data_IF_298301617960
#
_entry.id   IF_298301617960
#
_cell.length_a   1.000
_cell.length_b   1.000
_cell.length_c   1.000
_cell.angle_alpha   90.00
_cell.angle_beta   90.00
_cell.angle_gamma   90.00
#
_symmetry.space_group_name_H-M   'P 1'
#
loop_
_entity.id
_entity.type
_entity.pdbx_description
1 polymer ?
#
# COMPACT_ATOMS: atom_id res chain seq x y z
N UNK A 1 24.10 -22.81 -26.25
CA UNK A 1 22.87 -22.28 -26.48
C UNK A 1 22.46 -22.00 -25.31
N UNK A 2 22.51 -20.84 -24.94
CA UNK A 2 22.58 -20.13 -23.59
C UNK A 2 20.95 -20.15 -23.08
N UNK A 3 20.79 -21.04 -21.82
CA UNK A 3 18.91 -20.92 -21.30
C UNK A 3 19.97 -20.04 -19.88
N UNK A 4 20.08 -18.76 -20.17
CA UNK A 4 20.14 -18.08 -19.08
C UNK A 4 19.24 -18.23 -18.11
N UNK A 5 19.09 -19.56 -17.06
CA UNK A 5 17.73 -18.79 -16.16
C UNK A 5 17.92 -18.22 -14.84
N UNK A 6 17.30 -17.00 -15.50
CA UNK A 6 16.96 -15.71 -14.52
C UNK A 6 16.22 -16.21 -13.78
N UNK A 7 16.73 -17.39 -12.33
CA UNK A 7 16.70 -16.89 -10.82
C UNK A 7 16.41 -15.30 -10.76
N UNK A 8 15.49 -14.75 -10.95
CA UNK A 8 15.28 -13.45 -10.47
C UNK A 8 15.09 -13.24 -8.74
N UNK A 9 16.13 -12.75 -8.04
CA UNK A 9 16.41 -13.14 -6.58
C UNK A 9 15.07 -12.48 -5.98
N UNK A 10 13.93 -12.17 -6.24
CA UNK A 10 12.97 -11.73 -5.45
C UNK A 10 11.33 -12.16 -6.18
N UNK A 11 11.51 -13.93 -6.69
CA UNK A 11 9.92 -14.36 -7.40
C UNK A 11 9.31 -13.94 -6.31
N UNK A 12 8.79 -13.74 -5.12
CA UNK A 12 8.11 -13.35 -3.69
C UNK A 12 7.10 -12.02 -3.91
N UNK A 13 8.61 -11.14 -4.18
CA UNK A 13 7.62 -9.90 -3.95
C UNK A 13 6.35 -9.23 -4.96
N UNK A 14 5.76 -8.29 -4.56
CA UNK A 14 4.58 -8.04 -5.37
C UNK A 14 4.94 -6.50 -5.15
N UNK A 15 5.55 -5.74 -4.83
CA UNK A 15 5.60 -4.52 -4.55
C UNK A 15 7.38 -4.29 -4.33
N UNK A 16 7.45 -3.43 -5.11
CA UNK A 16 9.27 -2.93 -5.29
C UNK A 16 9.71 -1.57 -5.27
N UNK A 17 9.02 -0.54 -5.10
CA UNK A 17 9.31 0.65 -4.55
C UNK A 17 9.33 1.31 -5.74
N UNK A 18 8.94 1.34 -6.87
CA UNK A 18 9.30 1.91 -7.68
C UNK A 18 8.66 2.98 -8.23
N UNK A 19 7.24 3.18 -7.23
CA UNK A 19 6.26 4.24 -7.07
C UNK A 19 5.49 4.66 -8.71
N UNK A 20 5.81 3.45 -9.90
CA UNK A 20 5.34 3.82 -10.72
C UNK A 20 4.03 3.28 -11.06
N UNK A 21 2.39 3.83 -11.82
CA UNK A 21 1.62 2.84 -11.62
C UNK A 21 1.66 1.37 -12.59
N UNK A 22 1.04 0.63 -11.93
CA UNK A 22 1.67 -0.83 -12.63
C UNK A 22 0.54 -0.86 -14.37
N UNK A 23 1.44 -1.38 -15.50
CA UNK A 23 0.31 -1.75 -16.28
C UNK A 23 -1.18 -2.63 -16.21
N UNK A 24 -0.48 -3.69 -15.66
CA UNK A 24 -1.92 -4.60 -14.92
C UNK A 24 -1.65 -4.83 -13.23
N UNK A 25 -2.48 -4.57 -12.91
CA UNK A 25 -2.18 -4.97 -11.23
C UNK A 25 -1.80 -5.83 -11.05
N UNK A 26 -0.50 -6.11 -9.95
CA UNK A 26 -0.20 -7.84 -9.72
C UNK A 26 -0.80 -8.87 -9.01
N UNK A 27 -0.58 -9.87 -9.20
CA UNK A 27 -1.81 -10.96 -8.48
C UNK A 27 -1.44 -10.97 -7.20
N UNK A 28 -2.02 -10.25 -6.56
CA UNK A 28 -1.99 -10.55 -5.06
C UNK A 28 -2.97 -12.04 -4.23
N UNK A 29 -2.00 -12.63 -3.75
CA UNK A 29 -2.46 -14.41 -3.60
C UNK A 29 -4.04 -13.64 -2.24
N UNK A 30 -4.15 -14.86 -2.44
CA UNK A 30 -6.03 -15.11 -2.02
C UNK A 30 -5.57 -14.38 -0.06
N UNK A 31 -6.41 -13.80 0.65
CA UNK A 31 -6.36 -13.73 1.96
C UNK A 31 -6.25 -15.14 3.02
N UNK A 32 -5.40 -14.30 3.78
CA UNK A 32 -5.05 -15.67 4.85
C UNK A 32 -6.39 -16.14 5.55
N UNK A 33 -6.18 -17.28 6.29
CA UNK A 33 -7.35 -17.80 6.78
C UNK A 33 -8.20 -16.81 7.91
N UNK A 34 -6.80 -16.09 8.52
CA UNK A 34 -7.49 -15.03 9.61
C UNK A 34 -7.85 -13.87 9.11
N UNK A 35 -7.81 -13.50 7.54
CA UNK A 35 -7.98 -12.54 7.53
C UNK A 35 -9.31 -12.55 6.33
N UNK A 36 -9.51 -13.94 6.39
CA UNK A 36 -11.51 -13.81 5.61
C UNK A 36 -12.15 -13.53 6.12
N UNK A 37 -12.89 -12.58 5.40
CA UNK A 37 -14.22 -11.82 6.20
C UNK A 37 -15.43 -12.74 5.63
N UNK A 38 -16.25 -12.78 6.30
CA UNK A 38 -17.21 -14.06 6.44
C UNK A 38 -18.37 -12.97 6.22
N UNK A 39 -18.62 -12.09 4.97
CA UNK A 39 -19.70 -11.14 4.78
C UNK A 39 -18.94 -10.09 3.40
N UNK A 40 -20.47 -9.37 3.02
CA UNK A 40 -19.90 -8.51 2.11
C UNK A 40 -19.91 -7.50 2.58
N UNK A 41 -18.93 -6.26 1.99
CA UNK A 41 -18.51 -4.92 2.38
C UNK A 41 -20.01 -4.22 2.92
N UNK A 42 -19.98 -3.45 3.51
CA UNK A 42 -21.03 -3.04 4.71
C UNK A 42 -21.17 -1.15 3.72
N UNK A 43 -20.04 -0.68 3.30
CA UNK A 43 -20.48 -0.17 1.96
C UNK A 43 -19.83 -0.59 0.90
N UNK A 44 -20.36 0.89 0.15
CA UNK A 44 -20.09 0.81 -1.35
C UNK A 44 -18.60 0.87 -1.46
N UNK A 45 -17.97 0.11 -2.34
CA UNK A 45 -16.81 0.41 -3.18
C UNK A 45 -16.31 1.99 -3.58
N UNK A 46 -15.15 2.70 -2.63
CA UNK A 46 -15.07 4.08 -2.86
C UNK A 46 -14.80 4.61 -4.19
N UNK A 47 -14.83 5.63 -4.93
CA UNK A 47 -14.62 6.18 -6.20
C UNK A 47 -13.14 6.57 -6.22
N UNK A 48 -12.60 6.51 -7.06
CA UNK A 48 -11.12 6.55 -7.27
C UNK A 48 -10.79 8.19 -7.62
N UNK A 49 -9.75 8.45 -6.91
CA UNK A 49 -9.29 9.55 -7.23
C UNK A 49 -7.88 9.81 -7.39
N UNK A 50 -7.24 9.68 -8.33
CA UNK A 50 -6.02 10.12 -8.57
C UNK A 50 -5.49 11.26 -8.51
N UNK A 51 -6.36 11.97 -8.52
CA UNK A 51 -5.58 13.54 -8.53
C UNK A 51 -5.12 13.71 -6.58
N UNK A 52 -5.98 12.79 -5.84
CA UNK A 52 -4.80 12.77 -4.48
C UNK A 52 -3.73 12.23 -4.26
N UNK A 53 -3.42 11.10 -5.48
CA UNK A 53 -2.11 10.93 -5.29
C UNK A 53 -1.12 11.70 -5.44
N UNK A 54 -1.89 12.27 -7.14
CA UNK A 54 -0.87 13.24 -7.66
C UNK A 54 -0.57 14.59 -6.07
N UNK A 55 -1.58 15.51 -5.79
CA UNK A 55 -1.38 16.50 -4.62
C UNK A 55 -0.17 15.81 -3.92
N UNK A 56 -0.23 14.38 -3.26
CA UNK A 56 0.43 13.85 -2.48
C UNK A 56 2.49 13.99 -2.96
N UNK A 57 1.94 12.76 -4.09
CA UNK A 57 3.29 12.39 -4.58
C UNK A 57 3.80 13.50 -5.14
N UNK A 58 3.46 14.63 -5.98
CA UNK A 58 3.79 15.80 -6.84
C UNK A 58 3.89 15.05 -8.40
N UNK A 59 3.89 15.82 -8.89
CA UNK A 59 3.57 15.30 -10.52
C UNK A 59 5.34 14.91 -11.03
N UNK A 60 5.03 13.58 -11.02
CA UNK A 60 5.72 12.50 -11.54
C UNK A 60 5.98 11.48 -11.20
N UNK A 61 7.16 10.26 -11.47
CA UNK A 61 7.64 9.29 -10.67
C UNK A 61 8.32 9.74 -9.53
N UNK A 62 7.26 9.34 -8.05
CA UNK A 62 8.30 9.05 -6.93
C UNK A 62 8.88 8.09 -7.13
N UNK A 63 10.54 8.30 -6.39
CA UNK A 63 11.37 7.42 -6.16
C UNK A 63 11.00 7.34 -4.37
N UNK A 64 10.61 6.42 -3.73
CA UNK A 64 11.14 6.29 -2.54
C UNK A 64 12.05 6.24 -2.19
N UNK A 65 13.06 6.57 -1.31
CA UNK A 65 14.15 5.79 -0.70
C UNK A 65 13.83 5.14 0.52
N UNK A 66 13.84 3.79 -0.21
CA UNK A 66 13.41 2.25 0.46
C UNK A 66 14.76 1.51 0.78
N UNK A 67 15.69 0.89 1.62
CA UNK A 67 16.21 0.00 1.26
C UNK A 67 15.56 -1.57 0.56
N UNK A 68 16.13 -2.61 0.85
CA UNK A 68 15.95 -3.79 0.43
C UNK A 68 14.96 -4.34 1.55
N UNK A 69 15.50 -3.98 3.04
CA UNK A 69 14.52 -4.96 3.97
C UNK A 69 13.61 -4.10 4.51
N UNK A 70 13.40 -2.90 3.76
CA UNK A 70 12.21 -2.28 4.15
C UNK A 70 10.94 -2.42 3.04
N UNK A 71 11.59 -2.67 2.05
CA UNK A 71 10.38 -3.41 0.79
C UNK A 71 10.22 -4.33 1.15
N UNK A 72 11.15 -5.58 1.78
CA UNK A 72 10.49 -7.23 2.42
C UNK A 72 9.60 -7.08 3.34
N UNK A 73 10.05 -6.21 4.10
CA UNK A 73 8.62 -5.60 5.39
C UNK A 73 7.71 -5.28 4.53
N UNK A 74 7.36 -4.51 3.94
CA UNK A 74 6.21 -4.12 3.02
C UNK A 74 5.59 -5.40 2.71
N UNK A 75 6.68 -6.26 1.77
CA UNK A 75 6.05 -7.18 0.86
C UNK A 75 5.08 -8.37 1.98
N UNK A 76 6.35 -8.74 3.20
CA UNK A 76 5.49 -9.38 4.08
C UNK A 76 4.47 -9.44 4.85
N UNK A 77 4.20 -7.91 4.90
CA UNK A 77 3.03 -7.43 5.33
C UNK A 77 1.86 -7.39 4.59
N UNK A 78 1.81 -7.21 3.13
CA UNK A 78 1.09 -7.23 1.97
C UNK A 78 0.80 -8.51 1.82
N UNK A 79 1.20 -9.88 2.17
CA UNK A 79 0.99 -10.98 1.79
C UNK A 79 -0.14 -11.63 2.66
N UNK A 80 0.72 -11.30 3.94
CA UNK A 80 0.53 -12.01 5.23
C UNK A 80 -1.23 -11.35 5.78
N UNK A 81 -1.44 -9.97 5.13
CA UNK A 81 -2.48 -9.07 5.22
C UNK A 81 -2.00 -8.46 6.64
N UNK A 82 -0.86 -7.84 7.17
CA UNK A 82 -0.38 -7.81 8.18
C UNK A 82 -0.79 -6.08 8.31
N UNK A 83 -0.68 -5.72 9.54
CA UNK A 83 -0.68 -3.74 9.48
C UNK A 83 0.65 -3.91 9.59
N UNK A 84 1.01 -2.64 9.14
CA UNK A 84 1.87 -2.03 9.54
C UNK A 84 2.15 -1.03 9.76
N UNK A 85 3.24 -0.78 11.08
CA UNK A 85 3.18 0.40 12.30
C UNK A 85 4.47 1.18 11.42
N UNK A 86 4.35 2.25 11.05
CA UNK A 86 5.84 3.36 10.79
C UNK A 86 6.17 4.07 10.97
N UNK A 87 7.42 4.20 12.02
CA UNK A 87 7.89 4.91 12.82
C UNK A 87 8.99 5.56 11.95
N UNK A 88 9.41 7.05 12.51
CA UNK A 88 10.41 7.61 12.26
C UNK A 88 9.90 9.41 12.57
N UNK A 89 11.19 10.04 12.36
CA UNK A 89 10.92 11.66 12.19
C UNK A 89 9.92 12.14 11.57
N UNK A 90 9.58 13.26 11.82
CA UNK A 90 8.31 14.30 10.83
C UNK A 90 9.19 14.62 9.41
N UNK A 91 8.91 14.46 8.18
CA UNK A 91 9.54 14.63 7.05
C UNK A 91 9.75 13.41 6.06
N UNK A 92 9.74 12.25 6.74
CA UNK A 92 10.62 11.76 6.08
C UNK A 92 9.61 9.94 5.10
N UNK A 93 8.60 11.00 4.59
CA UNK A 93 7.56 10.30 3.44
C UNK A 93 6.86 8.87 3.84
N UNK A 94 6.24 9.04 6.03
CA UNK A 94 5.63 7.94 5.61
C UNK A 94 4.36 7.96 5.36
N UNK A 95 3.66 8.86 5.05
CA UNK A 95 2.29 9.03 4.79
C UNK A 95 2.78 8.82 2.94
N UNK A 96 3.50 9.40 2.61
CA UNK A 96 4.04 8.87 1.10
C UNK A 96 4.64 8.07 0.88
N UNK A 97 4.89 6.89 1.71
CA UNK A 97 4.88 4.98 1.63
C UNK A 97 3.41 4.48 1.21
N UNK A 98 2.30 5.31 1.76
CA UNK A 98 0.82 4.31 1.37
C UNK A 98 0.77 4.84 0.85
N UNK A 99 1.11 6.34 -0.39
CA UNK A 99 0.30 6.46 -1.44
C UNK A 99 1.25 5.72 -2.86
N UNK A 100 2.55 5.94 -2.31
CA UNK A 100 3.38 4.82 -3.61
C UNK A 100 3.23 3.29 -3.35
N UNK A 101 2.57 2.82 -2.32
CA UNK A 101 2.17 1.17 -2.42
C UNK A 101 0.83 1.27 -3.02
N UNK A 102 -0.17 1.89 -2.92
CA UNK A 102 -1.52 2.20 -3.84
C UNK A 102 -1.24 2.47 -4.80
N UNK A 103 -0.21 3.22 -5.22
CA UNK A 103 -0.26 3.91 -6.90
C UNK A 103 0.63 2.21 -7.73
N UNK A 104 1.42 2.04 -6.92
CA UNK A 104 2.08 0.40 -7.46
C UNK A 104 1.49 -0.89 -7.97
N UNK A 105 0.63 -0.91 -6.47
CA UNK A 105 -0.29 -1.87 -6.82
C UNK A 105 -1.74 -1.75 -7.59
N UNK A 106 -1.84 -0.63 -8.15
CA UNK A 106 -2.92 -0.37 -8.72
C UNK A 106 -4.24 -0.21 -7.65
N UNK A 107 -4.24 -0.06 -6.30
CA UNK A 107 -5.25 -0.28 -5.18
C UNK A 107 -6.29 0.96 -5.09
N UNK A 108 -6.61 1.92 -5.85
CA UNK A 108 -6.81 3.21 -5.97
C UNK A 108 -6.42 4.11 -5.05
N UNK A 109 -7.55 4.81 -4.54
CA UNK A 109 -7.21 5.96 -3.85
C UNK A 109 -7.41 5.47 -2.39
N UNK A 110 -6.11 6.06 -1.16
CA UNK A 110 -5.67 5.69 -0.32
C UNK A 110 -6.51 6.27 0.57
N UNK A 111 -7.17 5.58 1.69
CA UNK A 111 -8.19 5.61 2.65
C UNK A 111 -7.32 6.03 4.37
N UNK A 112 -7.50 7.70 3.84
CA UNK A 112 -6.89 8.31 5.32
C UNK A 112 -7.80 8.23 6.43
N UNK A 113 -7.32 8.16 7.96
CA UNK A 113 -8.04 8.26 8.69
C UNK A 113 -6.95 9.31 9.80
N UNK A 114 -7.09 10.69 10.00
CA UNK A 114 -6.65 11.25 10.79
C UNK A 114 -7.04 11.63 12.35
N UNK A 115 -6.14 10.88 13.17
CA UNK A 115 -6.64 11.03 14.56
C UNK A 115 -5.71 12.01 15.34
N UNK A 116 -6.32 12.78 16.00
CA UNK A 116 -6.26 14.48 16.69
C UNK A 116 -6.79 13.93 18.02
N UNK A 117 -6.22 15.05 18.51
CA UNK A 117 -6.48 15.16 19.92
C UNK A 117 -8.27 15.76 20.94
N UNK A 118 -8.73 15.89 19.71
CA UNK A 118 -10.29 16.46 19.47
C UNK A 118 -11.26 14.82 19.00
N UNK A 119 -10.65 13.87 18.03
CA UNK A 119 -10.82 12.78 17.83
C UNK A 119 -11.93 12.00 18.91
N UNK A 120 -13.28 11.74 18.85
CA UNK A 120 -13.63 10.78 19.78
C UNK A 120 -13.81 9.41 18.82
N UNK A 121 -14.39 8.94 19.97
CA UNK A 121 -14.83 7.41 19.64
C UNK A 121 -15.71 7.13 19.04
N UNK A 122 -16.95 7.89 18.93
CA UNK A 122 -18.04 7.97 18.12
C UNK A 122 -17.63 8.42 16.42
N UNK A 123 -16.55 9.23 16.54
CA UNK A 123 -16.04 9.58 15.16
C UNK A 123 -15.12 8.06 14.58
N UNK A 124 -14.45 7.28 15.64
CA UNK A 124 -13.74 6.35 14.51
C UNK A 124 -14.97 4.89 14.76
N UNK A 125 -16.17 4.87 14.94
CA UNK A 125 -16.96 3.80 15.29
C UNK A 125 -18.19 3.82 14.58
N UNK A 126 -18.87 5.25 14.79
CA UNK A 126 -20.38 5.17 14.14
C UNK A 126 -20.74 6.57 13.30
N UNK A 127 -19.06 6.88 12.40
CA UNK A 127 -19.59 7.89 11.49
C UNK A 127 -19.15 8.22 10.47
N UNK A 128 -19.73 7.40 9.32
CA UNK A 128 -19.11 7.52 7.88
C UNK A 128 -20.38 7.49 6.90
#
# INVERSE_FOLDING_TARGET
MNTQEQTSPNGWRVFHGTGRPPAVAPPLPEAPPWRRFLGVPSQPAPPDEPEAAVRRLGPGDVTPQLGPDEIDTVNAALLLRRPLLITGPPGIGKSTLAYVISRELGLGRVLEWSIVSRTTLRDGLYTH
#
